data_IF_972166891284
#
_entry.id   IF_972166891284
#
_cell.length_a   1.000
_cell.length_b   1.000
_cell.length_c   1.000
_cell.angle_alpha   90.00
_cell.angle_beta   90.00
_cell.angle_gamma   90.00
#
_symmetry.space_group_name_H-M   'P 1'
#
loop_
_entity.id
_entity.type
_entity.pdbx_description
1 polymer ?
#
# COMPACT_ATOMS: atom_id res chain seq x y z
N UNK A 1 14.65 6.90 -13.17
CA UNK A 1 13.51 5.92 -12.90
C UNK A 1 12.27 6.67 -13.58
N UNK A 2 11.43 5.89 -14.44
CA UNK A 2 10.16 6.99 -14.69
C UNK A 2 8.97 6.05 -14.73
N UNK A 3 8.87 6.01 -13.89
CA UNK A 3 7.68 5.31 -13.18
C UNK A 3 6.19 6.37 -13.27
N UNK A 4 5.15 5.24 -12.93
CA UNK A 4 3.79 6.26 -13.00
C UNK A 4 3.61 6.70 -12.03
N UNK A 5 4.11 6.20 -11.12
CA UNK A 5 3.88 6.45 -9.29
C UNK A 5 5.40 6.09 -8.52
N UNK A 6 4.91 6.45 -7.38
CA UNK A 6 6.24 6.28 -6.29
C UNK A 6 7.61 6.40 -7.23
N UNK A 7 7.40 7.97 -7.88
CA UNK A 7 8.25 8.59 -8.51
C UNK A 7 10.10 9.06 -7.92
N UNK A 8 9.89 9.00 -6.46
CA UNK A 8 10.84 9.42 -5.42
C UNK A 8 11.37 7.95 -5.33
N UNK A 9 11.47 6.56 -5.84
CA UNK A 9 11.84 5.50 -5.44
C UNK A 9 12.90 5.59 -6.39
N UNK A 10 14.00 4.93 -6.41
CA UNK A 10 15.09 4.69 -7.01
C UNK A 10 15.13 3.02 -7.56
N UNK A 11 13.79 2.77 -8.27
CA UNK A 11 13.52 1.20 -8.55
C UNK A 11 14.63 0.63 -9.98
N UNK A 12 15.74 0.47 -9.77
CA UNK A 12 16.55 0.38 -11.34
C UNK A 12 17.14 -0.82 -10.90
N UNK A 13 17.30 -1.50 -12.23
CA UNK A 13 18.76 -2.70 -12.41
C UNK A 13 19.26 -2.26 -11.84
N UNK A 14 19.98 -2.97 -11.49
CA UNK A 14 21.74 -2.47 -10.80
C UNK A 14 22.56 -3.61 -11.31
N UNK A 15 23.68 -3.35 -12.03
CA UNK A 15 24.60 -4.22 -12.87
C UNK A 15 26.18 -4.22 -12.11
N UNK A 16 26.48 -5.40 -11.58
CA UNK A 16 27.49 -5.57 -11.25
C UNK A 16 28.33 -5.51 -11.60
N UNK A 17 30.14 -5.12 -12.15
CA UNK A 17 30.98 -5.91 -13.04
C UNK A 17 32.13 -6.26 -12.50
N UNK A 18 32.44 -7.33 -12.21
CA UNK A 18 34.18 -7.42 -11.82
C UNK A 18 34.53 -6.85 -9.90
N UNK A 19 33.18 -6.91 -9.66
CA UNK A 19 33.26 -6.09 -7.73
C UNK A 19 33.73 -7.40 -7.20
N UNK A 20 35.25 -7.08 -6.32
CA UNK A 20 34.93 -7.74 -5.92
C UNK A 20 34.53 -7.56 -4.04
N UNK A 21 33.67 -8.33 -3.07
CA UNK A 21 33.51 -8.08 -2.25
C UNK A 21 34.34 -9.11 -0.79
N UNK A 22 34.81 -8.13 -0.07
CA UNK A 22 35.67 -8.90 1.40
C UNK A 22 33.92 -10.19 1.88
N UNK A 23 34.83 -11.08 2.08
CA UNK A 23 34.17 -11.97 3.16
C UNK A 23 33.12 -11.70 4.09
N UNK A 24 34.13 -10.77 4.89
CA UNK A 24 33.58 -10.05 5.83
C UNK A 24 31.97 -9.50 5.80
N UNK A 25 31.65 -8.72 4.26
CA UNK A 25 30.60 -8.34 4.37
C UNK A 25 29.75 -9.37 3.74
N UNK A 26 29.69 -10.87 3.51
CA UNK A 26 28.64 -11.75 3.77
C UNK A 26 27.54 -12.14 4.90
N UNK A 27 26.59 -12.31 4.99
CA UNK A 27 25.70 -12.20 5.83
C UNK A 27 25.29 -13.94 5.41
N UNK A 28 25.69 -14.24 6.25
CA UNK A 28 25.38 -15.75 6.87
C UNK A 28 25.83 -16.98 5.77
N UNK A 29 26.07 -18.13 5.89
CA UNK A 29 26.36 -19.01 4.97
C UNK A 29 26.00 -18.86 3.39
N UNK A 30 27.48 -19.59 2.72
CA UNK A 30 26.91 -19.07 1.19
C UNK A 30 25.58 -20.41 0.92
N UNK A 31 24.75 -20.02 0.34
CA UNK A 31 23.35 -20.74 -0.27
C UNK A 31 21.90 -20.42 0.60
N UNK A 32 22.39 -18.84 1.89
CA UNK A 32 21.10 -19.24 3.09
C UNK A 32 20.86 -17.77 1.93
N UNK A 33 20.94 -17.19 1.27
CA UNK A 33 19.78 -16.17 1.00
C UNK A 33 18.49 -16.24 0.43
N UNK A 34 17.83 -16.88 0.08
CA UNK A 34 16.56 -17.46 -0.36
C UNK A 34 15.42 -17.43 1.36
N UNK A 35 16.47 -18.24 2.50
CA UNK A 35 16.36 -18.69 4.18
C UNK A 35 15.68 -17.39 4.17
N UNK A 36 17.01 -16.34 4.60
CA UNK A 36 16.88 -14.80 4.82
C UNK A 36 16.06 -13.99 4.23
N UNK A 37 16.04 -14.17 2.70
CA UNK A 37 14.78 -12.94 2.49
C UNK A 37 13.47 -13.33 2.84
N UNK A 38 12.70 -14.80 3.11
CA UNK A 38 11.78 -15.82 2.90
C UNK A 38 11.45 -15.17 5.01
N UNK A 39 11.86 -15.41 5.23
CA UNK A 39 12.22 -15.20 7.37
C UNK A 39 12.58 -13.96 7.55
N UNK A 40 12.82 -13.24 7.34
CA UNK A 40 13.25 -11.76 7.91
C UNK A 40 13.18 -10.54 7.14
N UNK A 41 13.47 -10.55 5.80
CA UNK A 41 13.23 -9.62 4.85
C UNK A 41 12.05 -9.01 4.48
N UNK A 42 11.30 -10.78 3.90
CA UNK A 42 9.76 -10.38 3.02
C UNK A 42 9.19 -10.08 3.67
N UNK A 43 9.27 -10.58 5.32
CA UNK A 43 8.18 -9.92 6.43
C UNK A 43 8.27 -8.31 6.85
N UNK A 44 9.48 -8.11 6.54
CA UNK A 44 9.23 -6.56 7.37
C UNK A 44 9.11 -5.59 5.88
N UNK A 45 9.53 -6.25 4.85
CA UNK A 45 9.00 -5.82 3.67
C UNK A 45 7.37 -5.59 2.87
N UNK A 46 6.73 -6.43 3.23
CA UNK A 46 5.69 -6.74 3.21
C UNK A 46 4.90 -5.53 4.14
N UNK A 47 5.29 -5.74 5.70
CA UNK A 47 4.73 -4.87 6.49
C UNK A 47 5.32 -3.42 5.95
N UNK A 48 6.19 -2.87 5.16
CA UNK A 48 6.62 -1.39 5.30
C UNK A 48 5.49 -1.21 3.69
N UNK A 49 5.22 -2.39 3.31
CA UNK A 49 4.47 -1.81 2.15
C UNK A 49 3.10 -1.65 2.23
N UNK A 50 2.78 -2.69 3.30
CA UNK A 50 1.05 -2.31 3.93
C UNK A 50 1.20 -0.86 4.33
N UNK A 51 1.98 -0.51 5.35
CA UNK A 51 2.15 0.77 6.21
C UNK A 51 2.30 1.78 4.83
N UNK A 52 3.26 1.81 4.14
CA UNK A 52 2.61 3.06 2.76
C UNK A 52 1.39 3.21 2.37
N UNK A 53 1.15 1.96 1.33
CA UNK A 53 -0.35 2.26 1.00
C UNK A 53 -1.17 2.48 2.04
N UNK A 54 -1.34 1.84 3.23
CA UNK A 54 -2.28 2.36 3.83
C UNK A 54 -2.12 3.98 3.98
N UNK A 55 -0.95 4.21 4.58
CA UNK A 55 -0.98 5.58 4.69
C UNK A 55 -1.26 7.10 3.08
N UNK A 56 -1.00 6.14 2.05
CA UNK A 56 -1.57 6.62 0.76
C UNK A 56 -2.79 6.65 0.63
N UNK A 57 -4.18 5.81 1.22
CA UNK A 57 -5.30 5.90 1.46
C UNK A 57 -6.05 6.58 2.46
N UNK A 58 -4.75 6.82 3.56
CA UNK A 58 -5.30 8.06 4.72
C UNK A 58 -4.93 9.19 4.32
N UNK A 59 -4.03 10.04 3.07
CA UNK A 59 -3.69 11.02 3.07
C UNK A 59 -4.84 11.37 1.82
N UNK A 60 -5.33 10.14 0.88
CA UNK A 60 -6.02 10.75 0.07
C UNK A 60 -7.58 11.08 0.44
N UNK A 61 -7.86 10.59 1.90
CA UNK A 61 -9.47 10.35 2.46
C UNK A 61 -9.18 11.67 3.07
N UNK A 62 -8.59 11.93 3.93
CA UNK A 62 -8.35 13.31 4.59
C UNK A 62 -8.26 14.65 3.65
N UNK A 63 -7.51 14.00 2.47
CA UNK A 63 -7.15 15.78 1.20
C UNK A 63 -9.14 15.86 0.59
N UNK A 64 -9.06 14.76 0.45
CA UNK A 64 -10.65 14.73 -0.01
C UNK A 64 -11.74 15.52 1.17
N UNK A 65 -11.49 15.29 1.84
CA UNK A 65 -12.80 15.02 3.04
C UNK A 65 -12.50 16.78 3.31
N UNK A 66 -10.87 17.36 3.80
CA UNK A 66 -11.01 18.82 3.59
C UNK A 66 -11.07 19.28 2.28
N UNK A 67 -10.60 19.45 1.21
CA UNK A 67 -11.48 19.78 -0.06
C UNK A 67 -12.89 19.80 -0.41
N UNK A 68 -13.37 18.76 0.05
CA UNK A 68 -15.16 18.65 -0.10
C UNK A 68 -15.69 19.72 0.67
N UNK A 69 -14.96 20.03 2.22
CA UNK A 69 -15.47 20.93 2.87
C UNK A 69 -15.13 22.40 2.43
N UNK A 70 -14.35 22.89 1.90
CA UNK A 70 -14.08 23.96 1.63
C UNK A 70 -14.33 24.51 -0.35
N UNK A 71 -14.67 23.73 -0.90
CA UNK A 71 -15.22 23.49 -2.04
C UNK A 71 -16.48 24.29 -2.47
N UNK A 72 -17.13 25.11 -3.10
CA UNK A 72 -18.35 26.31 -2.49
C UNK A 72 -18.89 25.72 -4.30
N UNK A 73 -19.88 25.68 -4.19
CA UNK A 73 -20.57 26.30 -5.56
C UNK A 73 -21.59 27.39 -5.51
N UNK A 74 -22.16 28.48 -6.52
CA UNK A 74 -22.36 29.03 -6.81
C UNK A 74 -23.57 29.82 -5.41
N UNK A 75 -24.28 29.03 -5.48
CA UNK A 75 -25.24 28.92 -4.03
C UNK A 75 -24.61 28.83 -2.93
N UNK A 76 -23.38 29.14 -2.96
CA UNK A 76 -22.20 28.73 -1.10
C UNK A 76 -22.51 27.84 -0.58
N UNK A 77 -23.53 26.40 -1.21
CA UNK A 77 -23.56 25.42 -1.01
C UNK A 77 -21.93 24.49 -1.15
N UNK A 78 -21.66 23.65 0.17
CA UNK A 78 -20.71 23.15 -0.25
C UNK A 78 -20.49 21.50 -0.95
N UNK A 79 -19.55 20.93 -1.12
CA UNK A 79 -19.39 19.80 -1.90
C UNK A 79 -19.96 18.95 -0.86
N UNK A 80 -19.24 19.04 0.33
CA UNK A 80 -19.61 17.54 1.41
C UNK A 80 -21.09 17.83 1.85
N UNK A 81 -21.92 18.61 1.20
CA UNK A 81 -23.61 18.73 1.49
C UNK A 81 -24.17 17.71 0.62
N UNK A 82 -23.85 17.43 -0.33
CA UNK A 82 -24.27 16.10 -1.51
C UNK A 82 -24.33 14.55 -0.96
N UNK A 83 -25.32 14.46 -0.43
CA UNK A 83 -25.81 12.54 -0.10
C UNK A 83 -24.72 12.17 -0.79
N UNK A 84 -24.27 12.15 -2.00
CA UNK A 84 -23.57 11.13 -2.80
C UNK A 84 -22.34 11.27 -2.29
N UNK A 85 -21.86 12.33 -2.05
CA UNK A 85 -20.34 12.69 -1.34
C UNK A 85 -20.27 12.49 -0.61
N UNK A 86 -21.19 12.33 0.66
CA UNK A 86 -21.39 12.26 2.06
C UNK A 86 -20.75 10.40 2.22
N UNK A 87 -21.81 9.61 1.24
CA UNK A 87 -21.71 8.37 1.04
C UNK A 87 -20.78 7.50 0.66
N UNK A 88 -19.61 8.18 0.04
CA UNK A 88 -18.81 8.55 -0.61
C UNK A 88 -17.40 8.61 0.11
N UNK A 89 -17.71 9.65 0.89
CA UNK A 89 -16.71 10.27 2.01
C UNK A 89 -16.47 8.79 3.12
N UNK A 90 -18.11 8.22 3.56
CA UNK A 90 -18.25 7.08 4.36
C UNK A 90 -17.36 6.19 4.40
N UNK A 91 -17.28 5.65 3.05
CA UNK A 91 -16.61 4.95 2.55
C UNK A 91 -15.11 4.52 2.09
N UNK A 92 -14.98 5.96 1.49
CA UNK A 92 -13.25 5.78 1.89
C UNK A 92 -12.60 5.81 3.12
N UNK A 93 -13.33 6.75 4.01
CA UNK A 93 -12.95 6.66 5.77
C UNK A 93 -12.90 5.09 5.90
N UNK A 94 -13.75 4.41 6.02
CA UNK A 94 -14.14 3.41 6.74
C UNK A 94 -13.01 2.07 5.95
N UNK A 95 -12.41 2.20 4.44
CA UNK A 95 -11.52 1.85 3.44
C UNK A 95 -10.24 1.61 4.19
N UNK A 96 -9.95 3.10 4.43
CA UNK A 96 -8.73 3.86 4.94
C UNK A 96 -8.44 3.12 5.92
N UNK A 97 -9.28 3.70 7.02
CA UNK A 97 -9.02 3.26 8.60
C UNK A 97 -8.80 1.62 8.42
N UNK A 98 -9.67 1.20 7.68
CA UNK A 98 -9.40 -0.70 7.91
C UNK A 98 -8.25 -1.30 7.48
N UNK A 99 -7.65 -0.55 7.02
CA UNK A 99 -6.35 -0.53 6.17
C UNK A 99 -5.52 -0.12 6.94
N UNK A 100 -5.28 0.56 7.11
CA UNK A 100 -4.40 1.28 9.09
C UNK A 100 -4.39 0.40 9.96
N UNK A 101 -5.59 -0.31 10.62
CA UNK A 101 -5.63 -1.01 11.97
C UNK A 101 -5.29 -2.35 11.05
N UNK A 102 -5.76 -2.72 10.14
CA UNK A 102 -5.20 -4.27 9.46
C UNK A 102 -3.63 -4.61 9.48
N UNK A 103 -3.29 -3.52 9.08
CA UNK A 103 -1.24 -3.53 9.22
C UNK A 103 -1.24 -3.06 10.09
N UNK A 104 -1.61 -2.52 11.40
CA UNK A 104 -1.25 -2.54 12.75
C UNK A 104 -1.55 -3.50 13.71
N UNK A 105 -2.33 -4.67 13.14
CA UNK A 105 -2.94 -5.50 13.67
C UNK A 105 -1.86 -6.81 13.35
N UNK A 106 -1.65 -6.96 11.86
CA UNK A 106 -0.52 -8.16 11.63
C UNK A 106 0.95 -7.39 12.23
N UNK A 107 0.93 -6.32 12.44
CA UNK A 107 2.35 -6.28 12.73
C UNK A 107 2.42 -6.37 14.34
N UNK A 108 1.66 -6.42 15.12
CA UNK A 108 1.54 -7.12 16.11
C UNK A 108 1.64 -8.11 16.41
N UNK A 109 0.94 -9.28 15.61
CA UNK A 109 0.70 -10.48 15.35
C UNK A 109 2.56 -10.94 15.29
N UNK A 110 2.66 -10.45 14.81
CA UNK A 110 4.54 -10.63 14.50
C UNK A 110 5.42 -10.57 15.48
N UNK A 111 5.36 -9.29 16.07
CA UNK A 111 5.83 -9.08 17.23
C UNK A 111 5.70 -10.31 18.72
N UNK A 112 4.45 -10.77 18.91
CA UNK A 112 3.50 -11.27 19.88
C UNK A 112 4.11 -13.27 19.15
N UNK A 113 4.66 -13.28 18.44
CA UNK A 113 5.05 -14.25 17.51
C UNK A 113 3.52 -15.18 17.80
N UNK A 114 2.75 -14.75 16.80
CA UNK A 114 1.28 -15.57 16.44
C UNK A 114 1.97 -16.54 15.49
N UNK A 115 0.81 -17.78 15.99
CA UNK A 115 1.23 -18.45 15.09
C UNK A 115 0.68 -18.65 13.57
N UNK A 116 -1.02 -17.48 13.43
CA UNK A 116 -1.32 -16.98 12.06
C UNK A 116 -0.50 -15.49 11.77
N UNK A 117 0.31 -15.28 12.37
CA UNK A 117 1.33 -13.98 11.79
C UNK A 117 1.61 -13.86 10.41
N UNK A 118 2.32 -15.16 9.68
CA UNK A 118 2.45 -15.10 8.52
C UNK A 118 1.31 -14.53 7.46
N UNK A 119 0.09 -15.30 7.67
CA UNK A 119 -0.98 -15.34 6.92
C UNK A 119 -1.60 -13.76 7.18
N UNK A 120 -1.58 -12.96 8.73
CA UNK A 120 -1.87 -11.73 8.73
C UNK A 120 -0.91 -10.45 8.24
N UNK A 121 0.10 -10.94 7.92
CA UNK A 121 1.16 -9.89 7.33
C UNK A 121 0.76 -10.10 5.65
N UNK A 122 0.47 -11.09 4.78
CA UNK A 122 -0.15 -11.26 3.65
C UNK A 122 -1.45 -10.67 3.29
N UNK A 123 -2.33 -10.62 4.22
CA UNK A 123 -3.37 -10.58 4.45
C UNK A 123 -3.82 -9.03 4.29
N UNK A 124 -3.34 -8.52 5.14
CA UNK A 124 -2.68 -6.97 5.49
C UNK A 124 -1.92 -5.94 4.15
N UNK A 125 -1.09 -6.99 3.61
CA UNK A 125 -0.76 -6.13 2.59
C UNK A 125 -1.47 -6.09 1.57
N UNK A 126 -2.17 -7.47 0.83
CA UNK A 126 -3.13 -7.60 -0.63
C UNK A 126 -4.14 -6.24 0.65
N UNK A 127 -4.55 -6.46 1.52
CA UNK A 127 -5.71 -5.78 2.12
C UNK A 127 -5.37 -4.39 1.59
N UNK A 128 -4.43 -4.09 2.31
CA UNK A 128 -3.72 -2.14 2.34
C UNK A 128 -3.73 -1.65 1.00
N UNK A 129 -3.31 -2.65 -0.11
CA UNK A 129 -2.75 -2.19 -1.36
C UNK A 129 -4.51 -2.13 -2.51
N UNK A 130 -5.48 -2.69 -2.26
CA UNK A 130 -6.79 -2.58 -2.56
C UNK A 130 -7.63 -1.61 -2.21
N UNK A 131 -7.05 -1.48 -0.90
CA UNK A 131 -7.67 -0.19 -0.38
C UNK A 131 -7.30 1.37 -0.66
N UNK A 132 -6.13 0.78 -1.04
CA UNK A 132 -5.41 2.26 -1.75
C UNK A 132 -5.87 2.46 -3.05
N UNK A 133 -5.86 1.54 -3.68
CA UNK A 133 -6.60 2.13 -5.30
C UNK A 133 -8.14 2.48 -4.88
N UNK A 134 -8.95 1.49 -4.04
CA UNK A 134 -9.93 2.30 -4.08
C UNK A 134 -10.13 3.71 -3.72
N UNK A 135 -9.75 3.60 -2.34
CA UNK A 135 -9.65 5.35 -1.56
C UNK A 135 -9.60 6.20 -2.40
N UNK A 136 -8.61 5.94 -3.69
CA UNK A 136 -7.76 6.72 -4.45
C UNK A 136 -8.89 7.25 -5.60
N UNK A 137 -9.38 6.54 -5.87
CA UNK A 137 -9.98 6.28 -7.52
C UNK A 137 -11.23 6.65 -6.78
N UNK A 138 -11.70 6.93 -5.63
CA UNK A 138 -13.17 7.98 -5.52
C UNK A 138 -12.69 8.89 -4.61
N UNK A 139 -11.80 8.98 -4.30
CA UNK A 139 -11.23 10.67 -4.10
C UNK A 139 -10.81 11.50 -5.07
N UNK A 140 -10.24 10.21 -6.19
CA UNK A 140 -10.73 11.31 -7.65
C UNK A 140 -12.14 11.62 -7.73
N UNK A 141 -12.73 11.23 -7.97
CA UNK A 141 -14.24 11.14 -8.37
C UNK A 141 -15.05 12.36 -7.56
N UNK A 142 -14.48 12.63 -6.11
CA UNK A 142 -14.97 13.62 -5.28
C UNK A 142 -14.48 14.78 -5.83
N UNK A 143 -13.25 14.37 -6.06
CA UNK A 143 -12.44 15.78 -6.64
C UNK A 143 -12.95 16.26 -7.82
N UNK A 144 -13.32 15.49 -9.43
CA UNK A 144 -13.57 15.50 -10.33
C UNK A 144 -12.50 16.28 -11.05
N UNK A 145 -12.82 17.58 -11.96
CA UNK A 145 -11.90 18.26 -12.53
C UNK A 145 -10.76 18.77 -11.93
N UNK A 146 -10.80 19.18 -10.86
CA UNK A 146 -9.07 19.88 -9.45
C UNK A 146 -8.55 19.18 -9.14
N UNK A 147 -9.08 17.70 -9.07
CA UNK A 147 -8.02 16.46 -8.79
C UNK A 147 -7.77 15.99 -9.86
N UNK A 148 -8.47 15.40 -10.69
CA UNK A 148 -7.60 15.31 -12.39
C UNK A 148 -6.67 16.54 -12.83
N UNK A 149 -6.75 18.00 -12.60
CA UNK A 149 -6.04 19.17 -13.26
C UNK A 149 -4.51 19.03 -12.06
N UNK A 150 -4.48 18.19 -11.60
CA UNK A 150 -3.18 18.34 -10.07
C UNK A 150 -3.34 19.12 -9.18
N UNK A 151 -4.37 20.11 -9.28
CA UNK A 151 -4.92 21.48 -8.31
C UNK A 151 -4.66 21.04 -7.02
N UNK A 152 -5.29 19.47 -6.48
CA UNK A 152 -5.06 19.24 -5.32
C UNK A 152 -4.04 17.93 -5.41
N UNK A 153 -3.53 17.10 -4.68
CA UNK A 153 -2.54 16.26 -4.31
C UNK A 153 -2.98 14.72 -5.10
N UNK A 154 -4.28 14.52 -5.24
CA UNK A 154 -5.13 13.19 -5.19
C UNK A 154 -5.01 12.11 -6.70
N UNK A 155 -4.04 13.11 -7.85
CA UNK A 155 -3.88 12.30 -9.18
C UNK A 155 -2.76 11.73 -8.66
N UNK A 156 -1.66 12.16 -7.78
CA UNK A 156 -0.10 11.85 -7.60
C UNK A 156 -0.45 10.49 -6.15
N UNK A 157 -1.31 10.62 -5.31
CA UNK A 157 -2.07 9.58 -4.99
C UNK A 157 -2.66 8.50 -5.17
N UNK A 158 -3.38 8.49 -6.17
CA UNK A 158 -3.74 7.79 -7.42
C UNK A 158 -2.91 7.19 -8.05
N UNK A 159 -2.11 7.50 -8.35
CA UNK A 159 -0.40 7.30 -9.17
C UNK A 159 0.20 5.76 -8.43
N UNK A 160 0.44 6.96 -7.38
CA UNK A 160 1.60 5.87 -6.31
C UNK A 160 0.55 4.40 -5.88
N UNK A 161 -0.45 4.89 -5.30
CA UNK A 161 -1.36 3.71 -5.25
C UNK A 161 -1.52 2.53 -6.03
N UNK A 162 -1.59 2.40 -7.77
CA UNK A 162 -1.28 1.96 -9.01
C UNK A 162 0.15 0.79 -8.89
N UNK A 163 0.73 1.73 -7.91
CA UNK A 163 2.46 0.68 -7.98
C UNK A 163 2.43 -0.65 -6.83
N UNK A 164 1.36 -0.18 -5.66
CA UNK A 164 0.82 -1.50 -4.98
C UNK A 164 0.53 -3.04 -5.39
N UNK A 165 -0.12 -2.79 -6.42
CA UNK A 165 -0.95 -4.43 -7.25
C UNK A 165 0.58 -4.88 -7.78
N UNK A 166 1.62 -4.01 -8.42
CA UNK A 166 2.59 -4.77 -9.27
C UNK A 166 4.07 -4.87 -8.78
N UNK A 167 4.15 -4.39 -7.41
CA UNK A 167 5.31 -4.55 -6.96
C UNK A 167 5.42 -5.79 -6.22
N UNK A 168 6.69 -6.27 -6.99
CA UNK A 168 6.81 -7.77 -6.85
C UNK A 168 6.95 -8.42 -4.56
N UNK A 169 6.58 -8.83 -4.24
CA UNK A 169 5.79 -9.85 -4.93
C UNK A 169 4.26 -9.27 -5.10
N UNK A 170 3.81 -9.50 -6.58
CA UNK A 170 1.94 -8.99 -7.01
C UNK A 170 1.34 -8.98 -5.71
N UNK A 171 -0.14 -8.81 -6.02
CA UNK A 171 -0.82 -9.15 -5.10
C UNK A 171 -1.76 -10.15 -5.57
N UNK A 172 -1.43 -11.06 -6.98
CA UNK A 172 -1.57 -12.17 -7.10
C UNK A 172 -1.33 -13.26 -6.74
N UNK A 173 0.20 -13.01 -6.45
CA UNK A 173 1.40 -13.94 -6.02
C UNK A 173 1.47 -14.12 -4.39
N UNK A 174 0.56 -12.92 -3.55
CA UNK A 174 0.70 -13.13 -2.14
C UNK A 174 -0.70 -13.45 -2.09
N UNK A 175 -1.90 -13.36 -3.29
CA UNK A 175 -3.09 -14.01 -3.35
C UNK A 175 -2.77 -15.50 -2.62
N UNK A 176 -2.07 -16.61 -3.47
CA UNK A 176 -1.87 -17.53 -3.92
C UNK A 176 -0.79 -17.66 -2.76
N UNK A 177 -0.09 -17.30 -2.00
CA UNK A 177 0.34 -17.47 -0.81
C UNK A 177 -0.17 -17.27 0.41
N UNK A 178 -1.12 -16.29 0.82
CA UNK A 178 -2.32 -16.66 1.65
C UNK A 178 -2.87 -17.98 1.76
N UNK A 179 -3.32 -17.98 0.93
CA UNK A 179 -4.47 -19.30 0.12
C UNK A 179 -3.79 -20.81 0.67
N UNK A 180 -2.43 -20.72 0.28
CA UNK A 180 -1.30 -21.32 1.12
C UNK A 180 -1.09 -21.66 2.38
N UNK A 181 -0.62 -20.64 2.99
CA UNK A 181 -0.43 -20.38 4.18
C UNK A 181 -1.86 -20.84 4.86
N UNK A 182 -2.89 -20.42 4.75
CA UNK A 182 -4.48 -20.96 5.48
C UNK A 182 -4.40 -22.47 5.56
N UNK A 183 -4.16 -23.03 4.21
CA UNK A 183 -4.12 -24.45 4.10
C UNK A 183 -2.80 -25.61 4.49
N UNK A 184 -2.41 -24.79 5.33
CA UNK A 184 -0.89 -25.29 5.56
C UNK A 184 0.07 -26.16 4.70
N UNK A 185 0.18 -25.56 3.46
CA UNK A 185 1.13 -25.67 2.18
C UNK A 185 1.62 -25.06 2.67
N UNK A 186 2.92 -25.55 1.42
CA UNK A 186 4.55 -24.77 1.58
C UNK A 186 4.67 -23.49 0.38
N UNK A 187 4.76 -22.54 0.95
CA UNK A 187 4.43 -21.28 0.19
C UNK A 187 4.90 -21.09 -0.98
N UNK A 188 6.47 -21.46 -0.99
CA UNK A 188 7.53 -21.10 -2.05
C UNK A 188 8.19 -22.45 -2.19
#
# INVERSE_FOLDING_TARGET
WNGLGKRGMASCPMIEENVKIDERFRIEAAGSGLDQIVDTVGTLFMMGLAAVDSGVALNASNSIIDYSMIRKYSDNSALCGIPTVQNHISDIYSKAASAKYFTLSAAKSVIEADPMAQANVLAARIHASSMAVDVCTTAMKIGGGTAYAKRINIERLLRDSLAAAVMAPSTDVLTTWLGKALTNQEII
#
